data_IF_932598908052
#
_entry.id   IF_932598908052
#
_cell.length_a   1.000
_cell.length_b   1.000
_cell.length_c   1.000
_cell.angle_alpha   90.00
_cell.angle_beta   90.00
_cell.angle_gamma   90.00
#
_symmetry.space_group_name_H-M   'P 1'
#
loop_
_entity.id
_entity.type
_entity.pdbx_description
1 polymer ?
#
# COMPACT_ATOMS: atom_id res chain seq x y z
N UNK A 1 1.30 38.40 -38.67
CA UNK A 1 1.21 36.23 -38.63
C UNK A 1 2.04 35.73 -38.37
N UNK A 2 2.08 35.60 -36.93
CA UNK A 2 3.24 34.74 -36.87
C UNK A 2 2.41 33.76 -35.43
N UNK A 3 2.44 32.64 -35.17
CA UNK A 3 1.36 31.64 -34.31
C UNK A 3 2.54 31.61 -33.29
N UNK A 4 1.40 31.79 -32.02
CA UNK A 4 1.90 30.76 -30.54
C UNK A 4 1.76 30.14 -30.42
N UNK A 5 2.94 29.00 -30.63
CA UNK A 5 3.32 27.58 -30.67
C UNK A 5 2.57 27.38 -29.25
N UNK A 6 1.11 27.19 -28.94
CA UNK A 6 0.71 26.15 -27.32
C UNK A 6 1.28 24.85 -27.24
N UNK A 7 2.52 24.57 -26.35
CA UNK A 7 2.95 23.56 -26.28
C UNK A 7 1.96 23.28 -24.94
N UNK A 8 1.01 22.29 -24.75
CA UNK A 8 0.23 21.42 -24.42
C UNK A 8 0.99 20.38 -24.08
N UNK A 9 1.89 20.32 -23.07
CA UNK A 9 2.62 19.30 -22.21
C UNK A 9 1.54 18.59 -21.56
N UNK A 10 0.82 17.53 -22.02
CA UNK A 10 0.08 16.37 -21.89
C UNK A 10 0.99 15.48 -20.69
N UNK A 11 0.93 16.38 -19.19
CA UNK A 11 1.79 15.23 -18.30
C UNK A 11 0.56 14.66 -18.04
N UNK A 12 0.37 13.26 -18.16
CA UNK A 12 -0.74 12.45 -17.96
C UNK A 12 -0.49 11.65 -16.91
N UNK A 13 -0.47 12.94 -15.38
CA UNK A 13 -0.48 13.00 -13.81
C UNK A 13 -1.76 11.34 -13.63
N UNK A 14 -1.51 10.05 -13.57
CA UNK A 14 -2.87 9.67 -12.89
C UNK A 14 -3.01 9.52 -11.65
N UNK A 15 -3.47 9.98 -10.94
CA UNK A 15 -4.39 10.36 -9.65
C UNK A 15 -4.52 8.76 -9.14
N UNK A 16 -3.63 8.86 -8.01
CA UNK A 16 -3.68 7.27 -7.21
C UNK A 16 -5.71 7.57 -6.97
N UNK A 17 -5.88 6.02 -6.67
CA UNK A 17 -7.53 6.14 -6.66
C UNK A 17 -7.67 5.84 -4.90
N UNK A 18 -7.98 6.47 -4.09
CA UNK A 18 -8.08 6.35 -2.69
C UNK A 18 -9.35 4.69 -2.58
N UNK A 19 -9.31 3.73 -1.80
CA UNK A 19 -10.54 3.08 -1.38
C UNK A 19 -11.86 3.61 -0.83
N UNK A 20 -12.77 3.62 -1.61
CA UNK A 20 -14.21 4.44 -1.05
C UNK A 20 -14.50 3.99 0.44
N UNK A 21 -13.88 2.77 0.95
CA UNK A 21 -14.29 2.34 2.18
C UNK A 21 -13.37 3.62 2.92
N UNK A 22 -12.40 4.29 3.05
CA UNK A 22 -11.52 5.19 3.31
C UNK A 22 -12.46 6.70 3.40
N UNK A 23 -12.66 6.84 2.02
CA UNK A 23 -13.41 7.51 2.17
C UNK A 23 -14.84 8.33 3.04
N UNK A 24 -14.99 7.23 3.50
CA UNK A 24 -16.33 7.64 4.27
C UNK A 24 -16.19 7.31 5.63
N UNK A 25 -14.99 6.64 6.25
CA UNK A 25 -14.38 6.36 7.40
C UNK A 25 -14.04 7.45 8.00
N UNK A 26 -14.52 9.06 7.80
CA UNK A 26 -14.40 9.93 8.34
C UNK A 26 -13.01 10.73 8.62
N UNK A 27 -12.53 11.72 9.54
CA UNK A 27 -11.10 12.12 9.10
C UNK A 27 -10.44 11.70 10.30
N UNK A 28 -10.32 10.70 10.91
CA UNK A 28 -9.66 10.19 11.97
C UNK A 28 -8.99 8.94 10.81
N UNK A 29 -9.74 8.25 10.27
CA UNK A 29 -8.82 7.22 9.51
C UNK A 29 -8.58 7.94 8.25
N UNK A 30 -8.94 8.57 7.47
CA UNK A 30 -7.87 9.61 6.70
C UNK A 30 -6.67 10.16 7.10
N UNK A 31 -6.30 10.54 8.26
CA UNK A 31 -5.55 11.00 8.50
C UNK A 31 -4.29 10.28 8.80
N UNK A 32 -4.75 8.93 9.17
CA UNK A 32 -3.67 7.84 8.99
C UNK A 32 -3.77 6.99 7.97
N UNK A 33 -4.26 7.24 7.04
CA UNK A 33 -4.07 6.72 5.21
C UNK A 33 -3.30 7.41 4.31
N UNK A 34 -2.07 6.79 3.92
CA UNK A 34 -1.39 7.86 3.37
C UNK A 34 -1.60 7.12 1.68
N UNK A 35 -1.67 7.94 0.65
CA UNK A 35 -1.60 7.64 -0.43
C UNK A 35 -0.17 8.14 -1.58
N UNK A 36 0.48 6.96 -2.03
CA UNK A 36 1.55 7.24 -2.07
C UNK A 36 2.18 7.52 -3.65
N UNK A 37 3.47 8.89 -3.78
CA UNK A 37 2.88 9.49 -4.70
C UNK A 37 4.41 10.28 -5.22
N UNK A 38 4.81 10.54 -3.60
CA UNK A 38 6.13 11.37 -3.72
C UNK A 38 7.21 10.48 -2.29
N UNK A 39 8.42 11.06 -2.98
CA UNK A 39 9.45 10.97 -1.94
C UNK A 39 9.30 11.13 -0.61
N UNK A 40 8.62 12.22 -0.27
CA UNK A 40 8.22 12.95 1.27
C UNK A 40 7.56 11.68 1.63
N UNK A 41 5.97 10.62 1.00
CA UNK A 41 5.46 9.81 1.53
C UNK A 41 6.40 8.55 2.00
N UNK A 42 7.53 8.40 1.25
CA UNK A 42 8.26 7.32 1.14
C UNK A 42 8.71 7.78 2.62
N UNK A 43 9.48 8.58 2.90
CA UNK A 43 10.01 9.34 4.50
C UNK A 43 9.53 9.04 5.25
N UNK A 44 8.17 9.70 5.54
CA UNK A 44 7.09 9.25 6.49
C UNK A 44 7.26 7.65 6.78
N UNK A 45 6.99 7.06 5.45
CA UNK A 45 6.76 5.56 5.97
C UNK A 45 7.78 5.42 6.85
N UNK A 46 8.88 5.22 5.68
CA UNK A 46 10.35 4.72 6.28
C UNK A 46 10.56 5.56 7.76
N UNK A 47 10.40 6.45 8.44
CA UNK A 47 10.22 6.90 9.76
C UNK A 47 9.16 6.30 10.73
N UNK A 48 8.03 5.98 10.56
CA UNK A 48 7.01 5.14 11.21
C UNK A 48 7.64 3.44 11.10
N UNK A 49 8.40 2.59 10.54
CA UNK A 49 9.14 1.72 10.21
C UNK A 49 10.06 1.51 11.03
N UNK A 50 11.24 2.75 11.16
CA UNK A 50 11.89 3.09 12.50
C UNK A 50 11.87 3.19 13.57
N UNK A 51 10.26 3.87 13.70
CA UNK A 51 10.08 3.93 15.27
C UNK A 51 9.42 2.60 15.68
N UNK A 52 9.30 1.16 15.00
CA UNK A 52 8.66 0.33 15.17
C UNK A 52 7.08 0.15 14.92
N UNK A 53 6.35 1.12 13.80
CA UNK A 53 5.18 0.84 13.69
C UNK A 53 4.58 -0.22 12.78
N UNK A 54 3.77 -0.84 12.47
CA UNK A 54 2.30 -2.02 12.01
C UNK A 54 2.07 -0.98 10.61
N UNK A 55 2.61 -0.96 9.39
CA UNK A 55 2.23 -0.55 8.20
C UNK A 55 1.41 -1.71 7.36
N UNK A 56 0.17 -1.52 7.02
CA UNK A 56 -0.33 -2.34 5.76
C UNK A 56 -0.32 -1.41 4.48
N UNK A 57 -0.02 -2.34 3.37
CA UNK A 57 0.33 -1.58 1.79
C UNK A 57 -0.87 -2.67 1.53
N UNK A 58 -1.87 -1.97 0.71
CA UNK A 58 -3.18 -2.09 -0.38
C UNK A 58 -2.13 -2.06 -1.12
N UNK A 59 -2.36 -3.31 -2.05
CA UNK A 59 -1.54 -3.62 -3.66
C UNK A 59 -0.86 -4.11 -3.98
N UNK A 60 -0.80 -5.22 -4.83
CA UNK A 60 0.23 -6.12 -5.31
C UNK A 60 1.31 -5.72 -6.72
N UNK A 61 0.98 -4.50 -7.01
CA UNK A 61 1.74 -4.02 -8.23
C UNK A 61 3.00 -3.68 -7.82
N UNK A 62 3.75 -3.28 -8.97
CA UNK A 62 4.93 -3.04 -8.45
C UNK A 62 5.52 -2.05 -7.56
N UNK A 63 4.99 -0.80 -7.40
CA UNK A 63 5.46 0.39 -6.96
C UNK A 63 4.88 -0.66 -4.91
N UNK A 64 3.89 -1.10 -5.01
CA UNK A 64 3.49 -1.51 -3.81
C UNK A 64 4.85 -2.98 -2.97
N UNK A 65 5.11 -3.66 -4.22
CA UNK A 65 5.88 -4.81 -4.01
C UNK A 65 7.47 -4.22 -3.59
N UNK A 66 7.83 -3.07 -4.04
CA UNK A 66 9.09 -1.95 -4.16
C UNK A 66 8.69 -1.66 -2.61
N UNK A 67 7.89 -0.92 -2.58
CA UNK A 67 7.47 -0.34 -1.37
C UNK A 67 7.74 -1.02 0.39
N UNK A 68 6.67 -2.59 -0.01
CA UNK A 68 7.18 -3.67 1.10
C UNK A 68 8.10 -3.88 1.42
N UNK A 69 9.40 -4.36 0.09
CA UNK A 69 10.73 -5.03 0.08
C UNK A 69 10.87 -3.91 1.09
N UNK A 70 11.40 -2.58 0.76
CA UNK A 70 12.07 -1.29 1.56
C UNK A 70 11.68 -0.62 2.93
N UNK A 71 10.31 -1.57 3.40
CA UNK A 71 9.75 -1.23 4.45
C UNK A 71 10.43 -2.66 5.71
N UNK A 72 9.89 -4.13 5.00
CA UNK A 72 9.87 -5.14 5.37
C UNK A 72 11.30 -4.64 5.96
N UNK A 73 12.39 -4.45 4.91
CA UNK A 73 13.45 -4.75 5.06
C UNK A 73 13.78 -3.77 6.11
N UNK A 74 13.32 -2.37 6.43
CA UNK A 74 13.61 -1.63 7.35
C UNK A 74 13.17 -2.26 8.78
N UNK A 75 12.24 -2.83 9.11
CA UNK A 75 11.59 -3.29 10.31
C UNK A 75 12.08 -4.54 10.78
N UNK A 76 13.10 -5.29 10.04
CA UNK A 76 14.11 -6.43 10.46
C UNK A 76 15.20 -5.53 11.70
N UNK A 77 15.42 -4.00 12.40
CA UNK A 77 16.46 -4.17 13.22
C UNK A 77 15.00 -2.91 14.05
N UNK A 78 14.05 -3.01 13.73
CA UNK A 78 13.00 -2.90 14.78
C UNK A 78 11.93 -3.58 15.01
N UNK A 79 10.74 -3.18 16.08
CA UNK A 79 9.45 -4.02 16.21
C UNK A 79 8.53 -3.92 15.63
N UNK A 80 8.54 -3.07 14.40
CA UNK A 80 7.93 -2.86 13.47
C UNK A 80 7.56 -3.97 13.00
N UNK A 81 6.32 -4.02 11.89
CA UNK A 81 6.17 -4.80 10.97
C UNK A 81 4.98 -4.14 9.82
N UNK A 82 5.59 -4.84 8.47
CA UNK A 82 4.74 -4.81 7.38
C UNK A 82 3.78 -5.36 6.91
N UNK A 83 2.38 -5.75 6.05
CA UNK A 83 1.63 -6.51 5.89
C UNK A 83 1.57 -5.81 4.48
N UNK A 84 1.58 -6.78 3.54
CA UNK A 84 1.05 -6.54 2.32
C UNK A 84 -0.41 -7.31 1.54
N UNK A 85 -1.16 -6.34 1.40
CA UNK A 85 -2.66 -7.19 1.07
C UNK A 85 -2.97 -7.25 -0.34
N UNK A 86 -3.62 -8.20 -1.33
CA UNK A 86 -4.08 -7.51 -2.70
C UNK A 86 -4.99 -8.95 -2.98
N UNK A 87 -5.55 -8.76 -3.79
CA UNK A 87 -6.81 -9.52 -4.23
C UNK A 87 -6.51 -10.79 -5.15
N UNK A 88 -5.48 -10.16 -5.93
CA UNK A 88 -4.56 -11.29 -6.77
C UNK A 88 -3.59 -12.59 -6.05
N UNK A 89 -3.45 -13.61 -6.16
CA UNK A 89 -2.85 -14.44 -6.39
C UNK A 89 -1.55 -14.72 -5.54
N UNK A 90 -0.71 -13.27 -6.36
CA UNK A 90 1.22 -12.98 -6.03
C UNK A 90 0.95 -11.48 -6.88
N UNK A 91 2.09 -11.38 -6.31
CA UNK A 91 2.36 -9.69 -6.63
C UNK A 91 2.68 -9.77 -7.90
N UNK A 92 2.27 -8.71 -8.87
CA UNK A 92 2.66 -8.11 -9.87
C UNK A 92 1.60 -9.99 -11.16
N UNK A 93 0.87 -10.27 -10.51
CA UNK A 93 -0.13 -11.34 -11.18
C UNK A 93 -1.01 -10.70 -12.93
N UNK A 94 -1.08 -9.51 -12.42
CA UNK A 94 -1.48 -8.60 -13.69
C UNK A 94 -0.68 -8.52 -14.79
N UNK A 95 0.58 -8.32 -14.52
CA UNK A 95 1.79 -8.55 -15.82
C UNK A 95 2.50 -9.93 -15.46
N UNK A 96 2.77 -10.26 -14.94
CA UNK A 96 3.92 -11.31 -14.90
C UNK A 96 3.10 -13.08 -14.86
N UNK A 97 3.64 -13.95 -15.80
CA UNK A 97 3.57 -15.35 -15.22
C UNK A 97 3.18 -15.81 -14.22
N UNK A 98 2.25 -16.83 -13.96
CA UNK A 98 1.93 -17.23 -12.31
C UNK A 98 3.16 -17.88 -11.70
N UNK A 99 3.98 -18.42 -12.34
CA UNK A 99 5.18 -19.30 -11.91
C UNK A 99 6.08 -17.80 -11.61
N UNK A 100 6.29 -16.61 -12.21
CA UNK A 100 7.06 -15.82 -11.42
C UNK A 100 6.42 -14.70 -10.94
N UNK A 101 4.92 -14.77 -10.62
CA UNK A 101 4.44 -13.63 -9.64
C UNK A 101 4.25 -14.28 -8.61
N UNK A 102 4.21 -15.86 -8.35
CA UNK A 102 4.82 -16.74 -7.15
C UNK A 102 6.26 -16.48 -6.49
N UNK A 103 7.28 -16.24 -7.18
CA UNK A 103 8.44 -16.50 -6.76
C UNK A 103 8.98 -15.39 -6.52
N UNK A 104 8.49 -13.97 -6.75
CA UNK A 104 8.63 -12.55 -6.62
C UNK A 104 7.61 -12.19 -5.31
N UNK A 105 6.53 -13.15 -4.91
CA UNK A 105 6.22 -13.06 -3.56
C UNK A 105 6.69 -13.27 -3.00
N UNK A 106 7.64 -14.79 -3.03
CA UNK A 106 8.33 -15.18 -1.84
C UNK A 106 9.04 -14.45 -1.81
N UNK A 107 9.83 -13.94 -2.68
CA UNK A 107 10.95 -12.75 -2.18
C UNK A 107 10.47 -11.79 -1.57
N UNK A 108 9.55 -11.33 -1.85
CA UNK A 108 9.08 -10.12 -0.90
C UNK A 108 8.62 -11.13 0.42
N UNK A 109 8.27 -11.80 0.30
CA UNK A 109 8.31 -12.60 2.18
C UNK A 109 9.51 -12.53 2.87
N UNK A 110 10.47 -13.29 1.67
CA UNK A 110 11.88 -13.03 2.32
C UNK A 110 12.56 -11.70 3.04
N UNK A 111 11.84 -10.26 2.42
CA UNK A 111 12.02 -9.57 3.19
C UNK A 111 11.50 -9.05 4.33
N UNK A 112 10.80 -9.80 5.02
CA UNK A 112 9.86 -9.92 6.27
C UNK A 112 8.81 -8.78 5.92
N UNK A 113 8.19 -9.35 4.99
CA UNK A 113 6.30 -8.73 4.51
C UNK A 113 5.40 -10.16 4.60
N UNK A 114 4.75 -9.67 5.95
CA UNK A 114 3.73 -10.78 5.81
C UNK A 114 2.59 -10.33 4.49
N UNK A 115 2.17 -11.37 3.80
CA UNK A 115 1.65 -11.34 2.54
C UNK A 115 0.18 -11.68 2.49
N UNK A 116 -0.88 -11.02 2.93
CA UNK A 116 -2.38 -11.68 2.61
C UNK A 116 -2.90 -11.39 0.79
N UNK A 117 -3.14 -12.49 0.17
CA UNK A 117 -3.14 -12.71 -1.23
C UNK A 117 -4.69 -12.94 -0.65
N UNK A 118 -5.51 -12.96 -2.46
CA UNK A 118 -6.74 -13.41 -2.29
C UNK A 118 -7.81 -12.86 -1.28
N UNK A 119 -7.36 -11.34 -1.22
CA UNK A 119 -7.86 -10.35 -0.21
C UNK A 119 -8.28 -8.49 -0.35
N UNK A 120 -9.49 -8.70 -0.05
CA UNK A 120 -9.55 -7.12 -0.55
C UNK A 120 -10.31 -6.30 0.97
N UNK A 121 -9.95 -5.52 1.15
CA UNK A 121 -10.55 -4.33 2.34
C UNK A 121 -12.26 -3.93 2.13
N UNK A 122 -12.65 -4.57 2.84
CA UNK A 122 -14.27 -4.65 3.57
C UNK A 122 -14.67 -3.47 3.94
N UNK A 123 -13.80 -3.09 5.24
CA UNK A 123 -14.22 -1.97 6.29
C UNK A 123 -12.74 -1.64 6.82
N UNK A 124 -13.20 -0.20 7.53
CA UNK A 124 -12.37 0.24 8.43
C UNK A 124 -12.44 0.62 9.74
N UNK A 125 -12.46 0.33 10.54
CA UNK A 125 -12.49 0.80 12.00
C UNK A 125 -11.43 1.59 13.15
N UNK A 126 -11.77 2.30 13.76
CA UNK A 126 -10.83 2.45 14.78
C UNK A 126 -11.39 1.95 15.85
N UNK A 127 -10.16 1.37 16.99
CA UNK A 127 -10.22 0.75 18.22
C UNK A 127 -10.16 1.30 19.35
N UNK A 128 -10.56 0.85 20.53
CA UNK A 128 -10.42 1.94 21.38
C UNK A 128 -9.02 2.70 21.87
N UNK A 129 -8.31 1.88 20.78
CA UNK A 129 -6.81 2.45 21.58
C UNK A 129 -6.30 3.37 20.64
N UNK A 130 -7.29 4.02 19.48
CA UNK A 130 -6.94 4.98 18.39
C UNK A 130 -6.21 4.21 17.66
N UNK A 131 -5.92 3.04 17.14
CA UNK A 131 -4.82 2.18 15.56
C UNK A 131 -6.27 1.78 14.89
N UNK A 132 -6.14 1.87 13.77
CA UNK A 132 -7.49 1.49 12.67
C UNK A 132 -7.21 0.00 12.71
N UNK A 133 -8.06 -0.64 12.58
CA UNK A 133 -8.42 -2.17 11.99
C UNK A 133 -9.14 -2.30 10.52
N UNK A 134 -8.57 -3.30 10.02
CA UNK A 134 -8.86 -3.70 8.41
C UNK A 134 -9.76 -4.84 8.56
N UNK A 135 -10.81 -4.84 8.07
CA UNK A 135 -11.93 -5.94 7.92
C UNK A 135 -11.84 -6.55 6.72
N UNK A 136 -11.59 -8.00 6.18
CA UNK A 136 -11.45 -8.34 4.77
C UNK A 136 -12.22 -9.13 4.64
N UNK A 137 -12.49 -8.99 2.90
CA UNK A 137 -13.77 -9.90 2.77
C UNK A 137 -13.67 -11.28 3.03
N UNK A 138 -12.71 -11.85 3.06
CA UNK A 138 -12.43 -13.12 4.11
C UNK A 138 -12.62 -13.80 5.24
N UNK A 139 -13.14 -12.32 5.53
CA UNK A 139 -12.99 -12.53 7.62
C UNK A 139 -12.16 -12.36 8.34
N UNK A 140 -10.62 -11.80 7.87
CA UNK A 140 -9.82 -11.74 8.28
C UNK A 140 -9.74 -10.24 8.97
N UNK A 141 -9.07 -10.00 9.97
CA UNK A 141 -8.96 -9.04 10.54
C UNK A 141 -7.68 -8.42 10.77
N UNK A 142 -6.80 -7.47 10.97
CA UNK A 142 -5.49 -6.85 10.60
C UNK A 142 -5.70 -5.33 11.51
N UNK A 143 -4.81 -5.33 12.83
CA UNK A 143 -4.86 -4.16 13.23
C UNK A 143 -3.35 -3.17 12.95
N UNK A 144 -3.39 -2.00 12.76
CA UNK A 144 -1.86 -1.74 12.47
C UNK A 144 -2.25 0.08 12.73
N UNK A 145 -1.54 0.95 12.56
CA UNK A 145 -1.17 2.32 13.57
C UNK A 145 -1.82 3.08 11.65
N UNK A 146 -0.79 2.64 10.81
CA UNK A 146 -0.91 3.31 9.57
C UNK A 146 -1.43 2.41 8.11
N UNK A 147 -2.13 2.68 7.13
CA UNK A 147 -2.76 1.85 5.98
C UNK A 147 -2.09 2.91 4.88
N UNK A 148 -1.60 2.25 4.15
CA UNK A 148 -1.03 2.78 2.89
C UNK A 148 -1.81 2.01 1.67
N UNK A 149 -2.71 3.10 0.76
CA UNK A 149 -3.42 2.46 -0.27
C UNK A 149 -2.93 2.84 -1.81
N UNK A 150 -2.58 1.47 -2.49
CA UNK A 150 -1.78 1.69 -3.57
C UNK A 150 -2.61 1.55 -4.55
N UNK A 151 -3.33 2.30 -5.47
CA UNK A 151 -4.15 2.10 -6.46
C UNK A 151 -3.69 2.52 -7.84
N UNK A 152 -2.66 1.80 -8.29
CA UNK A 152 -2.49 1.78 -9.59
C UNK A 152 -3.08 0.80 -10.62
N UNK A 153 -4.35 1.67 -11.64
CA UNK A 153 -4.52 0.74 -12.65
C UNK A 153 -3.83 0.29 -13.57
N UNK A 154 -3.03 -0.59 -13.66
CA UNK A 154 -2.62 -0.92 -15.14
C UNK A 154 -3.60 -0.89 -16.35
#
# INVERSE_FOLDING_TARGET
>A
MEGRRNTHTHTHTQRPKTLAVFERAGSEVTDKVTLFRSVADFQQLHEVAGKGGHITIIGGGFLGSELACALGYKTKSTKGSVTQVYPEYGNMAKVLPEYLSRWTTDKVKSEGVDIITHSTVKDVTTTPDGKLKLSFDTGKEVGFIYTFSLVYTL
#
